data_IF_688937123726
#
_entry.id   IF_688937123726
#
_cell.length_a   1.000
_cell.length_b   1.000
_cell.length_c   1.000
_cell.angle_alpha   90.00
_cell.angle_beta   90.00
_cell.angle_gamma   90.00
#
_symmetry.space_group_name_H-M   'P 1'
#
loop_
_entity.id
_entity.type
_entity.pdbx_description
1 polymer ?
#
# COMPACT_ATOMS: atom_id res chain seq x y z
N UNK A 1 -6.21 7.85 -28.22
CA UNK A 1 -6.19 7.28 -27.35
C UNK A 1 -5.70 8.70 -26.18
N UNK A 2 -6.18 9.27 -25.83
CA UNK A 2 -5.96 10.85 -25.02
C UNK A 2 -5.21 10.07 -23.95
N UNK A 3 -3.75 10.44 -23.83
CA UNK A 3 -2.65 10.00 -23.34
C UNK A 3 -2.76 11.31 -22.65
N UNK A 4 -3.50 11.70 -21.90
CA UNK A 4 -3.53 12.88 -20.70
C UNK A 4 -3.24 12.25 -19.65
N UNK A 5 -2.36 12.19 -18.59
CA UNK A 5 -1.62 11.99 -17.45
C UNK A 5 -1.99 13.76 -16.48
N UNK A 6 -2.69 13.46 -15.11
CA UNK A 6 -3.07 14.35 -13.84
C UNK A 6 -1.96 14.48 -13.43
N UNK A 7 -1.12 15.46 -13.62
CA UNK A 7 0.38 15.47 -13.06
C UNK A 7 -0.06 16.47 -11.28
N UNK A 8 -0.53 17.26 -11.49
CA UNK A 8 -1.16 18.39 -9.88
C UNK A 8 -2.37 18.35 -9.68
N UNK A 9 -2.78 18.28 -8.85
CA UNK A 9 -3.67 18.70 -8.07
C UNK A 9 -3.95 19.48 -7.11
N UNK A 10 -4.85 20.51 -7.04
CA UNK A 10 -4.82 21.22 -5.84
C UNK A 10 -5.44 20.83 -4.96
N UNK A 11 -4.77 21.22 -3.48
CA UNK A 11 -5.44 20.26 -1.90
C UNK A 11 -7.21 20.69 -2.21
N UNK A 12 -7.68 21.13 -2.66
CA UNK A 12 -8.99 22.14 -3.01
C UNK A 12 -9.85 21.34 -4.15
N UNK A 13 -8.85 20.85 -4.88
CA UNK A 13 -9.39 20.30 -6.17
C UNK A 13 -9.28 21.36 -7.41
N UNK A 14 -9.39 22.41 -7.18
CA UNK A 14 -9.75 23.84 -8.13
C UNK A 14 -8.92 23.66 -9.66
N UNK A 15 -7.58 23.21 -9.35
CA UNK A 15 -6.98 22.70 -10.95
C UNK A 15 -6.58 21.63 -10.76
N UNK A 16 -7.22 21.11 -11.27
CA UNK A 16 -6.54 19.99 -12.25
C UNK A 16 -6.18 20.43 -13.48
N UNK A 17 -4.52 19.80 -13.67
CA UNK A 17 -3.81 20.14 -14.96
C UNK A 17 -3.47 18.37 -15.76
N UNK A 18 -4.80 18.29 -16.28
CA UNK A 18 -4.21 17.77 -17.91
C UNK A 18 -3.14 17.29 -18.50
N UNK A 19 -1.65 16.92 -18.62
CA UNK A 19 -0.79 17.71 -19.22
C UNK A 19 -0.75 16.06 -20.20
N UNK A 20 -0.07 16.66 -21.28
CA UNK A 20 0.36 15.45 -22.24
C UNK A 20 1.83 15.02 -21.91
N UNK A 21 2.46 14.16 -21.90
CA UNK A 21 3.50 13.49 -21.81
C UNK A 21 4.12 13.28 -23.13
N UNK A 22 5.26 13.54 -23.41
CA UNK A 22 5.94 13.77 -24.76
C UNK A 22 7.38 13.40 -24.17
N UNK A 23 8.19 12.64 -24.54
CA UNK A 23 9.72 12.32 -24.76
C UNK A 23 9.81 12.42 -22.93
N UNK A 24 9.37 11.70 -22.18
CA UNK A 24 9.28 11.70 -20.83
C UNK A 24 9.38 12.58 -20.07
N UNK A 25 8.90 13.65 -20.64
CA UNK A 25 8.44 15.56 -19.80
C UNK A 25 7.16 15.72 -20.25
N UNK A 26 7.03 17.18 -19.22
CA UNK A 26 5.26 17.67 -19.53
C UNK A 26 5.53 19.27 -20.20
N UNK A 27 5.16 19.10 -21.28
CA UNK A 27 4.82 20.40 -22.06
C UNK A 27 3.99 21.50 -20.98
N UNK A 28 3.88 22.62 -21.45
CA UNK A 28 2.61 23.26 -21.15
C UNK A 28 3.14 24.65 -21.74
N UNK A 29 2.01 24.98 -22.29
CA UNK A 29 1.95 26.61 -23.16
C UNK A 29 1.57 27.82 -22.01
N UNK A 30 2.24 29.06 -22.29
CA UNK A 30 2.12 29.95 -21.75
C UNK A 30 0.73 30.55 -20.85
N UNK A 31 -0.41 29.83 -21.77
CA UNK A 31 -1.91 30.17 -21.08
C UNK A 31 -2.20 28.80 -19.87
N UNK A 32 -1.77 27.93 -20.41
CA UNK A 32 -2.04 26.88 -19.58
C UNK A 32 -0.84 26.70 -18.13
N UNK A 33 0.57 27.20 -18.40
CA UNK A 33 1.14 27.98 -17.16
C UNK A 33 0.29 28.93 -16.49
N UNK A 34 -0.45 29.92 -16.79
CA UNK A 34 -0.88 31.14 -16.46
C UNK A 34 -2.50 30.25 -15.70
N UNK A 35 -3.22 29.40 -15.83
CA UNK A 35 -4.30 29.05 -15.58
C UNK A 35 -3.56 28.34 -14.06
N UNK A 36 -2.58 27.30 -14.14
CA UNK A 36 -1.50 26.63 -13.34
C UNK A 36 -1.57 27.57 -11.84
N UNK A 37 -0.71 28.49 -12.55
CA UNK A 37 -0.44 29.76 -11.02
C UNK A 37 -1.12 30.57 -11.23
N UNK A 38 -2.31 30.83 -11.53
CA UNK A 38 -3.02 31.76 -11.02
C UNK A 38 -2.70 33.23 -11.22
N UNK A 39 -2.16 33.42 -12.32
CA UNK A 39 -1.40 34.72 -12.88
C UNK A 39 -1.76 35.01 -14.66
N UNK A 40 -1.80 36.11 -14.42
CA UNK A 40 -1.79 36.33 -16.23
C UNK A 40 -0.98 36.16 -17.26
N UNK A 41 -0.98 35.66 -18.41
CA UNK A 41 -0.42 35.18 -19.15
C UNK A 41 1.17 36.17 -19.54
N UNK A 42 0.75 37.34 -19.35
CA UNK A 42 1.32 38.52 -19.63
C UNK A 42 2.95 38.35 -18.76
N UNK A 43 2.93 37.88 -17.09
CA UNK A 43 3.36 37.96 -16.27
C UNK A 43 4.19 36.71 -16.18
N UNK A 44 3.22 35.55 -16.99
CA UNK A 44 4.44 33.77 -17.38
C UNK A 44 5.16 34.30 -18.44
N UNK A 45 4.77 34.99 -20.13
CA UNK A 45 5.63 35.39 -20.82
C UNK A 45 7.24 36.65 -20.47
N UNK A 46 6.83 37.15 -19.44
CA UNK A 46 7.72 38.13 -18.74
C UNK A 46 9.00 37.34 -17.85
N UNK A 47 8.23 36.02 -17.14
CA UNK A 47 9.43 34.92 -16.25
C UNK A 47 10.06 34.48 -17.27
N UNK A 48 9.68 34.07 -18.44
CA UNK A 48 10.35 33.03 -19.56
C UNK A 48 11.47 33.77 -19.58
N UNK A 49 11.10 35.24 -20.23
CA UNK A 49 12.03 35.92 -21.31
C UNK A 49 13.53 36.46 -19.55
N UNK A 50 13.42 36.54 -18.52
CA UNK A 50 14.03 36.87 -17.75
C UNK A 50 14.97 35.47 -17.23
N UNK A 51 13.78 34.32 -17.25
CA UNK A 51 14.84 32.81 -17.38
C UNK A 51 15.71 32.79 -18.18
N UNK A 52 15.42 32.79 -19.52
CA UNK A 52 16.20 33.14 -20.90
C UNK A 52 17.12 34.06 -21.06
N UNK A 53 16.99 35.40 -20.59
CA UNK A 53 18.09 36.60 -20.57
C UNK A 53 19.11 36.56 -19.57
N UNK A 54 18.65 35.55 -18.33
CA UNK A 54 19.41 35.20 -17.25
C UNK A 54 20.31 33.58 -17.66
N UNK A 55 20.75 33.45 -18.68
CA UNK A 55 20.63 32.24 -18.77
C UNK A 55 20.56 30.65 -18.13
N UNK A 56 19.73 31.02 -17.22
CA UNK A 56 19.68 30.10 -16.71
C UNK A 56 18.80 28.93 -16.99
N UNK A 57 18.02 28.90 -18.12
CA UNK A 57 17.82 28.03 -19.39
C UNK A 57 18.39 28.18 -20.52
N UNK A 58 18.59 27.07 -21.86
CA UNK A 58 18.42 27.21 -22.79
C UNK A 58 17.21 27.04 -23.22
N UNK A 59 17.17 28.00 -24.77
CA UNK A 59 15.79 28.05 -25.50
C UNK A 59 15.48 27.00 -26.35
N UNK A 60 16.66 26.41 -26.91
CA UNK A 60 16.70 24.89 -27.66
C UNK A 60 16.19 23.82 -26.98
N UNK A 61 16.82 23.55 -25.80
CA UNK A 61 15.70 22.44 -24.90
C UNK A 61 14.85 22.76 -24.00
N UNK A 62 14.31 23.66 -23.93
CA UNK A 62 13.36 23.58 -22.96
C UNK A 62 11.67 23.90 -24.10
N UNK A 63 11.96 24.89 -25.30
CA UNK A 63 10.81 25.25 -25.75
C UNK A 63 10.77 24.46 -27.45
N UNK A 64 9.41 23.88 -27.54
CA UNK A 64 9.49 23.49 -28.37
C UNK A 64 7.79 23.99 -29.33
N UNK A 65 8.08 24.33 -30.80
CA UNK A 65 6.82 24.87 -31.22
C UNK A 65 5.50 24.18 -31.90
N UNK A 66 4.75 24.10 -31.72
CA UNK A 66 3.52 23.18 -32.25
C UNK A 66 2.92 24.27 -32.60
N UNK A 67 2.50 23.74 -34.48
CA UNK A 67 1.50 24.27 -35.38
C UNK A 67 0.39 23.89 -34.98
N UNK A 68 -0.67 24.88 -34.83
CA UNK A 68 -2.53 25.19 -34.76
C UNK A 68 -3.04 25.59 -35.30
N UNK A 69 -4.19 24.80 -35.96
CA UNK A 69 -5.25 25.17 -36.58
C UNK A 69 -6.32 25.86 -36.10
N UNK A 70 -6.11 27.26 -35.95
CA UNK A 70 -7.30 27.98 -35.54
C UNK A 70 -8.27 28.95 -36.12
N UNK A 71 -9.59 28.12 -35.89
CA UNK A 71 -10.49 28.82 -36.69
C UNK A 71 -10.81 30.67 -35.99
N UNK A 72 -10.94 31.75 -37.10
CA UNK A 72 -11.03 33.41 -36.80
C UNK A 72 -12.01 33.30 -37.84
N UNK A 73 -13.45 33.18 -36.98
CA UNK A 73 -14.51 33.58 -38.35
C UNK A 73 -14.58 32.05 -39.40
N UNK A 74 -14.35 32.90 -40.59
CA UNK A 74 -14.36 31.84 -41.66
C UNK A 74 -13.01 31.58 -42.31
N UNK A 75 -12.03 31.75 -41.64
CA UNK A 75 -10.58 31.75 -42.12
C UNK A 75 -9.62 30.50 -41.24
N UNK A 76 -9.30 29.36 -41.60
CA UNK A 76 -8.60 28.84 -40.82
C UNK A 76 -7.00 29.22 -40.72
N UNK A 77 -6.25 30.11 -40.07
CA UNK A 77 -4.95 30.41 -39.58
C UNK A 77 -4.25 29.40 -39.12
N UNK A 78 -2.81 29.44 -38.79
CA UNK A 78 -2.15 28.64 -38.48
C UNK A 78 -1.24 29.32 -38.00
N UNK A 79 -1.29 28.91 -36.27
CA UNK A 79 -0.47 29.50 -35.55
C UNK A 79 0.94 28.80 -35.04
N UNK A 80 1.96 29.16 -34.64
CA UNK A 80 3.10 28.50 -33.57
C UNK A 80 2.62 28.77 -32.74
N UNK A 81 2.30 27.69 -31.74
CA UNK A 81 2.52 27.86 -30.10
C UNK A 81 3.64 27.19 -29.40
N UNK A 82 4.45 28.18 -28.84
CA UNK A 82 5.28 27.29 -28.20
C UNK A 82 4.84 26.84 -26.79
N UNK A 83 5.51 25.83 -27.00
CA UNK A 83 5.56 24.73 -25.58
C UNK A 83 6.54 24.80 -24.37
N UNK A 84 6.90 24.73 -23.20
CA UNK A 84 7.75 24.72 -22.17
C UNK A 84 7.65 23.36 -21.69
N UNK A 85 9.13 22.59 -21.70
CA UNK A 85 8.85 21.57 -20.50
C UNK A 85 9.12 21.77 -19.36
N UNK A 86 9.28 20.96 -18.82
CA UNK A 86 9.21 20.90 -17.05
C UNK A 86 10.12 21.94 -16.21
N UNK A 87 11.02 21.83 -17.11
CA UNK A 87 12.23 22.90 -15.98
C UNK A 87 11.90 24.26 -16.10
N UNK A 88 11.52 24.72 -17.74
CA UNK A 88 10.70 25.84 -17.79
C UNK A 88 9.36 26.15 -16.84
N UNK A 89 8.70 25.25 -16.79
CA UNK A 89 7.55 25.15 -15.55
C UNK A 89 8.05 25.62 -14.17
N UNK A 90 9.14 24.28 -13.70
CA UNK A 90 9.10 24.67 -12.47
C UNK A 90 10.13 26.12 -12.55
N UNK A 91 10.80 26.49 -13.15
CA UNK A 91 11.64 27.60 -12.93
C UNK A 91 10.82 29.26 -12.73
N UNK A 92 9.36 28.71 -13.87
CA UNK A 92 8.13 29.79 -13.83
C UNK A 92 8.02 30.07 -12.35
N UNK A 93 7.79 28.62 -11.68
CA UNK A 93 7.11 28.04 -10.50
C UNK A 93 7.79 28.90 -9.43
N UNK A 94 9.23 29.12 -9.16
CA UNK A 94 10.01 29.59 -7.98
C UNK A 94 9.76 30.83 -8.56
N UNK A 95 9.47 31.75 -9.25
CA UNK A 95 10.01 33.16 -9.96
C UNK A 95 8.13 33.80 -9.55
N UNK A 96 7.26 33.21 -9.73
CA UNK A 96 5.82 33.71 -9.75
C UNK A 96 5.50 33.81 -7.99
N UNK A 97 4.93 34.90 -8.30
CA UNK A 97 4.31 35.64 -6.72
C UNK A 97 2.46 35.07 -6.76
N UNK A 98 2.06 34.00 -6.03
CA UNK A 98 0.68 33.84 -6.43
C UNK A 98 0.87 32.64 -5.09
N UNK A 99 -1.02 32.77 -4.86
CA UNK A 99 -1.12 31.40 -4.01
C UNK A 99 -1.19 30.08 -4.72
N UNK A 100 -1.37 30.02 -5.84
CA UNK A 100 -1.15 28.33 -6.77
C UNK A 100 0.17 28.67 -6.56
N UNK A 101 1.01 28.94 -7.19
CA UNK A 101 2.63 28.98 -6.87
C UNK A 101 3.22 28.90 -5.74
N UNK A 102 2.57 28.65 -4.72
CA UNK A 102 2.94 28.70 -3.40
C UNK A 102 3.03 27.24 -3.24
N UNK A 103 1.65 26.78 -3.29
CA UNK A 103 1.20 25.29 -3.40
C UNK A 103 1.53 24.54 -4.09
N UNK A 104 1.98 24.84 -5.45
CA UNK A 104 3.00 24.10 -6.25
C UNK A 104 4.26 23.98 -5.64
N UNK A 105 4.93 25.03 -5.13
CA UNK A 105 6.93 24.89 -4.78
C UNK A 105 6.76 24.59 -3.71
N UNK A 106 5.75 24.19 -2.28
CA UNK A 106 5.25 23.42 -1.37
C UNK A 106 5.36 21.57 -1.77
N UNK A 107 4.90 21.41 -2.74
CA UNK A 107 4.45 19.88 -3.20
C UNK A 107 5.70 19.74 -3.95
N UNK A 108 6.46 20.51 -5.07
CA UNK A 108 7.46 19.85 -5.31
C UNK A 108 8.96 19.54 -4.58
N UNK A 109 8.66 20.61 -3.16
CA UNK A 109 9.65 20.39 -2.19
C UNK A 109 9.44 19.28 -1.73
N UNK A 110 8.00 19.47 -1.28
CA UNK A 110 7.82 17.45 -0.77
C UNK A 110 8.02 16.31 -1.78
N UNK A 111 7.65 16.46 -2.41
CA UNK A 111 8.68 15.26 -3.48
C UNK A 111 9.93 15.07 -3.50
N UNK A 112 10.64 16.25 -3.51
CA UNK A 112 12.10 16.36 -3.67
C UNK A 112 12.68 15.95 -2.24
N UNK A 113 12.18 15.98 -1.20
CA UNK A 113 12.48 15.66 0.47
C UNK A 113 11.91 14.25 0.53
N UNK A 114 10.50 13.69 -0.13
CA UNK A 114 10.87 12.54 0.16
C UNK A 114 11.93 11.75 -1.32
N UNK A 115 12.31 11.88 -1.99
CA UNK A 115 13.37 11.63 -2.86
C UNK A 115 14.51 11.62 -2.03
N UNK A 116 15.48 12.72 -1.50
CA UNK A 116 16.09 13.09 -0.77
C UNK A 116 16.51 11.83 0.55
N UNK A 117 15.38 11.69 1.31
CA UNK A 117 14.74 10.91 2.40
C UNK A 117 15.44 9.29 2.23
N UNK A 118 14.02 9.44 1.21
CA UNK A 118 13.80 7.62 0.88
C UNK A 118 14.44 7.02 -0.57
N UNK A 119 15.31 8.05 -1.16
CA UNK A 119 15.70 7.36 -2.06
C UNK A 119 14.84 7.37 -3.19
N UNK A 120 13.64 7.58 -3.21
CA UNK A 120 12.71 7.55 -4.45
C UNK A 120 11.30 8.64 -4.21
N UNK A 121 10.89 8.84 -4.97
CA UNK A 121 9.82 9.24 -4.84
C UNK A 121 8.33 8.80 -5.72
N UNK A 122 7.10 8.62 -5.19
CA UNK A 122 6.05 7.61 -5.74
C UNK A 122 5.11 8.50 -6.04
N UNK A 123 4.65 8.61 -7.56
CA UNK A 123 3.03 9.77 -7.46
C UNK A 123 2.39 8.65 -7.32
N UNK A 124 1.92 8.83 -5.87
CA UNK A 124 0.82 7.91 -4.86
C UNK A 124 -0.81 7.62 -6.16
N UNK A 125 -0.71 8.64 -6.79
CA UNK A 125 -2.30 8.77 -7.84
C UNK A 125 -1.84 7.65 -8.99
N UNK A 126 -1.32 7.75 -9.82
CA UNK A 126 -0.72 6.80 -10.82
C UNK A 126 -0.31 5.25 -10.58
N UNK A 127 -0.07 5.05 -9.27
CA UNK A 127 0.10 3.93 -8.46
C UNK A 127 -1.04 3.17 -8.36
N UNK A 128 -2.35 4.40 -7.60
CA UNK A 128 -3.79 3.67 -7.41
C UNK A 128 -4.23 3.44 -8.50
N UNK A 129 -4.58 4.28 -9.26
CA UNK A 129 -4.83 4.08 -10.59
C UNK A 129 -4.71 2.40 -11.34
N UNK A 130 -2.83 2.68 -11.61
CA UNK A 130 -2.33 1.02 -12.25
C UNK A 130 -2.67 -0.14 -11.54
N UNK A 131 -3.00 0.21 -10.00
CA UNK A 131 -2.99 -0.93 -8.85
C UNK A 131 -4.50 -1.08 -9.01
N UNK A 132 -5.31 -0.79 -9.16
CA UNK A 132 -7.21 -0.46 -9.67
C UNK A 132 -7.73 -1.33 -10.88
N UNK A 133 -6.29 -0.71 -12.06
CA UNK A 133 -6.64 -1.39 -13.39
C UNK A 133 -6.42 -2.97 -12.98
N UNK A 134 -5.14 -3.02 -12.49
CA UNK A 134 -5.02 -4.75 -12.03
C UNK A 134 -5.31 -5.26 -11.54
N UNK A 135 -6.39 -4.89 -10.75
CA UNK A 135 -7.08 -5.73 -9.07
C UNK A 135 -8.45 -5.68 -10.50
N UNK A 136 -8.43 -4.93 -11.22
CA UNK A 136 -9.90 -4.97 -12.27
C UNK A 136 -9.14 -6.55 -13.26
N UNK A 137 -8.43 -6.27 -14.20
CA UNK A 137 -8.07 -7.38 -14.76
C UNK A 137 -7.94 -8.52 -13.84
N UNK A 138 -7.23 -8.55 -13.07
CA UNK A 138 -7.43 -10.22 -12.31
C UNK A 138 -8.79 -10.96 -11.81
N UNK A 139 -9.37 -9.86 -12.04
CA UNK A 139 -10.87 -9.95 -11.50
C UNK A 139 -12.04 -10.29 -12.83
N UNK A 140 -11.38 -10.03 -13.70
CA UNK A 140 -11.95 -10.25 -15.30
C UNK A 140 -11.45 -11.41 -15.42
N UNK A 141 -10.42 -11.86 -15.39
CA UNK A 141 -9.63 -13.04 -15.54
C UNK A 141 -10.16 -14.30 -14.40
N UNK A 142 -10.31 -13.95 -13.68
CA UNK A 142 -11.06 -14.74 -12.53
C UNK A 142 -12.54 -15.14 -12.84
N UNK A 143 -13.08 -14.31 -13.15
CA UNK A 143 -14.45 -14.71 -13.91
C UNK A 143 -14.48 -15.46 -15.49
N UNK A 144 -13.46 -15.12 -16.37
CA UNK A 144 -13.26 -16.10 -17.72
C UNK A 144 -13.07 -17.43 -17.23
N UNK A 145 -11.75 -17.24 -16.19
CA UNK A 145 -11.86 -18.64 -15.94
C UNK A 145 -12.49 -19.44 -15.29
N UNK A 146 -13.84 -18.98 -14.62
CA UNK A 146 -14.68 -19.94 -14.08
C UNK A 146 -15.34 -20.09 -14.55
N UNK A 147 -15.86 -19.50 -15.67
CA UNK A 147 -16.80 -19.79 -16.36
C UNK A 147 -16.46 -20.73 -18.17
N UNK A 148 -15.03 -21.42 -17.77
CA UNK A 148 -14.87 -21.84 -18.45
C UNK A 148 -14.60 -23.85 -17.92
N UNK A 149 -15.48 -24.44 -18.57
CA UNK A 149 -16.15 -26.19 -18.25
C UNK A 149 -14.95 -26.54 -18.42
N UNK A 150 -13.60 -26.11 -19.03
CA UNK A 150 -12.64 -27.22 -20.39
C UNK A 150 -10.97 -26.63 -19.37
N UNK A 151 -10.99 -25.82 -18.38
CA UNK A 151 -9.32 -25.65 -18.10
C UNK A 151 -9.34 -26.65 -17.12
N UNK A 152 -8.33 -27.87 -17.16
CA UNK A 152 -8.37 -28.81 -16.63
C UNK A 152 -6.84 -29.24 -15.67
N UNK A 153 -6.25 -28.51 -16.07
CA UNK A 153 -5.21 -28.32 -15.13
C UNK A 153 -4.78 -27.47 -14.11
N UNK A 154 -4.43 -28.00 -12.72
CA UNK A 154 -4.40 -27.77 -11.26
C UNK A 154 -3.00 -26.85 -11.59
N UNK A 155 -2.33 -26.56 -12.64
CA UNK A 155 -1.68 -25.43 -12.70
C UNK A 155 -1.85 -24.19 -13.08
N UNK A 156 -2.77 -24.14 -13.75
CA UNK A 156 -3.38 -23.05 -14.25
C UNK A 156 -4.45 -22.25 -12.38
N UNK A 157 -4.84 -23.32 -12.32
CA UNK A 157 -5.94 -23.01 -10.83
C UNK A 157 -4.53 -22.05 -9.49
N UNK A 158 -3.66 -23.39 -9.44
CA UNK A 158 -2.49 -22.67 -8.85
C UNK A 158 -1.75 -21.16 -8.85
N UNK A 159 -1.80 -21.16 -10.08
CA UNK A 159 -1.36 -19.25 -10.86
C UNK A 159 -1.85 -18.58 -10.45
N UNK A 160 -3.66 -18.68 -10.89
CA UNK A 160 -4.52 -18.07 -10.58
C UNK A 160 -4.99 -17.36 -9.05
N UNK A 161 -4.79 -18.47 -7.84
CA UNK A 161 -4.31 -18.28 -6.61
C UNK A 161 -3.51 -17.72 -5.84
N UNK A 162 -2.54 -17.63 -6.76
CA UNK A 162 -0.88 -17.08 -6.68
C UNK A 162 -1.30 -15.52 -6.63
N UNK A 163 -1.79 -15.06 -7.81
CA UNK A 163 -2.24 -13.82 -7.82
C UNK A 163 -3.27 -13.42 -7.55
N UNK A 164 -4.12 -14.02 -7.49
CA UNK A 164 -5.48 -13.24 -6.57
C UNK A 164 -4.90 -13.25 -4.90
N UNK A 165 -3.99 -14.13 -4.22
CA UNK A 165 -3.63 -13.99 -2.91
C UNK A 165 -2.67 -12.52 -3.44
N UNK A 166 -1.71 -12.64 -4.17
CA UNK A 166 -1.13 -11.21 -4.41
C UNK A 166 -1.35 -10.13 -4.22
N UNK A 167 -2.49 -9.75 -4.89
CA UNK A 167 -3.85 -8.79 -5.29
C UNK A 167 -4.16 -8.44 -3.66
N UNK A 168 -4.72 -9.36 -3.28
CA UNK A 168 -5.41 -9.12 -1.75
C UNK A 168 -4.62 -8.72 -0.84
N UNK A 169 -2.97 -9.13 -0.28
CA UNK A 169 -1.86 -8.94 -0.30
C UNK A 169 -1.74 -7.27 -0.05
N UNK A 170 -1.47 -6.64 -1.39
CA UNK A 170 -1.58 -5.21 -1.69
C UNK A 170 -2.47 -4.49 -1.46
N UNK A 171 -3.78 -5.20 -1.32
CA UNK A 171 -4.98 -4.45 -0.83
C UNK A 171 -5.13 -4.34 0.76
N UNK A 172 -4.78 -5.25 1.21
CA UNK A 172 -4.36 -4.66 2.32
C UNK A 172 -3.07 -3.88 3.60
N UNK A 173 -2.42 -4.10 2.42
CA UNK A 173 -1.00 -2.92 2.73
C UNK A 173 -1.32 -1.71 2.33
N UNK A 174 -2.43 -1.12 1.08
CA UNK A 174 -2.95 -0.39 0.89
C UNK A 174 -3.87 0.29 1.98
N UNK A 175 -4.96 -0.52 2.76
CA UNK A 175 -5.43 -0.43 3.48
C UNK A 175 -4.71 0.24 4.88
N UNK A 176 -3.18 -0.30 5.44
CA UNK A 176 -1.97 -0.22 6.59
C UNK A 176 -2.41 1.05 6.01
N UNK A 177 -1.32 1.79 5.26
CA UNK A 177 -1.01 2.77 4.58
C UNK A 177 -1.85 3.95 5.17
N UNK A 178 -3.30 3.48 4.88
CA UNK A 178 -4.33 4.36 4.90
C UNK A 178 -4.76 4.79 6.27
N UNK A 179 -4.69 3.62 7.08
CA UNK A 179 -5.01 3.11 8.67
C UNK A 179 -6.32 2.97 8.60
N UNK A 180 -7.38 2.52 7.33
CA UNK A 180 -8.27 2.49 7.14
C UNK A 180 -8.69 0.56 7.41
N UNK A 181 -7.95 0.31 8.20
CA UNK A 181 -8.20 -1.31 8.14
C UNK A 181 -9.05 -1.57 8.91
N UNK A 182 -9.81 -2.42 8.90
CA UNK A 182 -11.67 -2.63 9.77
C UNK A 182 -11.37 -4.49 10.05
N UNK A 183 -11.80 -5.02 11.46
CA UNK A 183 -12.04 -6.03 11.42
C UNK A 183 -13.65 -6.18 11.25
N UNK A 184 -14.00 -7.29 10.25
CA UNK A 184 -15.26 -7.86 10.04
C UNK A 184 -15.32 -8.89 9.72
N UNK A 185 -17.13 -9.79 10.07
CA UNK A 185 -17.22 -11.15 9.19
C UNK A 185 -15.76 -12.04 9.91
N UNK A 186 -16.02 -11.85 11.11
CA UNK A 186 -15.10 -13.23 11.87
C UNK A 186 -15.72 -13.43 12.83
N UNK A 187 -14.79 -15.07 13.38
CA UNK A 187 -15.66 -15.85 14.02
C UNK A 187 -15.55 -15.77 15.21
N UNK A 188 -16.79 -15.54 15.72
CA UNK A 188 -16.88 -15.54 16.94
C UNK A 188 -17.69 -16.15 18.54
N UNK A 189 -17.70 -17.42 17.77
CA UNK A 189 -18.09 -18.75 18.39
C UNK A 189 -16.81 -19.87 18.56
N UNK A 190 -15.99 -19.51 19.95
CA UNK A 190 -14.89 -19.95 19.51
C UNK A 190 -15.01 -21.45 20.35
N UNK A 191 -14.75 -23.03 19.31
CA UNK A 191 -14.75 -24.00 19.36
C UNK A 191 -13.54 -24.52 20.82
N UNK A 192 -12.48 -23.92 20.59
CA UNK A 192 -11.12 -24.63 21.80
C UNK A 192 -10.91 -23.40 22.11
N UNK A 193 -10.48 -23.14 23.26
CA UNK A 193 -9.98 -22.51 24.31
C UNK A 193 -8.54 -22.56 24.71
N UNK A 194 -7.48 -21.93 24.16
CA UNK A 194 -5.93 -21.96 24.66
C UNK A 194 -5.82 -21.94 26.14
N UNK A 195 -5.05 -23.12 26.69
CA UNK A 195 -4.65 -23.07 27.94
C UNK A 195 -3.07 -22.72 27.92
N UNK A 196 -2.65 -22.37 29.08
CA UNK A 196 -0.92 -22.59 29.09
C UNK A 196 -0.80 -23.91 28.78
N UNK A 197 -1.15 -24.64 29.47
CA UNK A 197 -0.81 -25.96 29.61
C UNK A 197 -1.07 -26.56 28.23
N UNK A 198 -2.27 -26.61 27.58
CA UNK A 198 -2.51 -27.48 26.25
C UNK A 198 -1.66 -26.31 25.30
N UNK A 199 -1.04 -25.26 25.28
CA UNK A 199 -0.41 -24.16 24.26
C UNK A 199 1.47 -24.83 24.76
N UNK A 200 1.59 -25.43 26.11
CA UNK A 200 3.32 -25.98 26.13
C UNK A 200 3.04 -27.16 26.15
N UNK A 201 2.18 -28.42 25.82
CA UNK A 201 1.94 -29.58 25.52
C UNK A 201 2.28 -29.34 23.52
N UNK A 202 1.36 -28.81 23.46
CA UNK A 202 1.84 -28.01 21.52
C UNK A 202 3.61 -27.51 21.05
N UNK A 203 3.76 -26.71 22.35
CA UNK A 203 5.26 -26.45 22.29
C UNK A 203 6.11 -27.32 22.40
N UNK A 204 6.07 -28.37 23.31
CA UNK A 204 6.59 -29.84 24.08
C UNK A 204 6.83 -30.58 22.67
N UNK A 205 5.84 -30.73 21.99
CA UNK A 205 5.55 -31.65 20.37
C UNK A 205 6.37 -31.04 19.50
N UNK A 206 6.65 -29.74 19.45
CA UNK A 206 7.33 -29.10 18.42
C UNK A 206 9.18 -28.92 18.95
N UNK A 207 9.14 -28.92 19.82
CA UNK A 207 10.31 -29.49 20.69
C UNK A 207 10.79 -30.73 20.22
N UNK A 208 10.32 -31.49 20.28
CA UNK A 208 10.68 -32.98 19.71
C UNK A 208 10.77 -33.17 18.45
N UNK A 209 10.04 -32.54 17.75
CA UNK A 209 9.97 -32.97 16.50
C UNK A 209 10.96 -31.85 15.04
N UNK A 210 11.12 -30.63 16.06
CA UNK A 210 12.51 -29.76 15.23
C UNK A 210 13.17 -29.08 16.11
N UNK A 211 13.16 -29.38 17.71
CA UNK A 211 14.11 -28.88 18.38
C UNK A 211 15.59 -29.47 18.24
N UNK A 212 16.36 -28.77 17.39
CA UNK A 212 17.65 -28.78 17.00
C UNK A 212 18.50 -27.93 18.05
N UNK A 213 18.30 -26.86 19.23
CA UNK A 213 18.81 -26.27 19.95
C UNK A 213 18.39 -26.86 21.08
N UNK A 214 19.47 -27.11 22.43
CA UNK A 214 19.03 -27.20 23.68
C UNK A 214 17.84 -26.17 24.75
N UNK A 215 18.56 -24.62 24.41
CA UNK A 215 17.76 -23.99 24.75
C UNK A 215 16.27 -23.29 23.84
N UNK A 216 16.13 -24.34 22.71
CA UNK A 216 14.78 -23.78 21.73
C UNK A 216 13.45 -24.56 23.11
N UNK A 217 13.02 -23.30 23.08
CA UNK A 217 11.73 -23.78 24.05
C UNK A 217 11.60 -23.62 25.66
N UNK A 218 13.17 -23.06 25.92
CA UNK A 218 12.89 -23.00 27.14
C UNK A 218 12.58 -21.46 27.58
N UNK A 219 11.64 -21.98 28.60
CA UNK A 219 10.78 -20.39 28.92
C UNK A 219 11.93 -19.11 29.74
N UNK A 220 12.11 -18.47 29.63
CA UNK A 220 12.78 -17.46 30.03
C UNK A 220 12.17 -16.55 32.11
N UNK A 221 10.61 -16.60 31.59
CA UNK A 221 10.26 -16.16 32.72
C UNK A 221 8.38 -16.41 32.56
N UNK A 222 7.40 -16.03 33.22
CA UNK A 222 5.97 -16.14 33.44
C UNK A 222 5.30 -15.48 32.07
N UNK A 223 6.23 -15.11 30.97
CA UNK A 223 5.75 -13.82 29.96
C UNK A 223 4.81 -14.25 29.10
N UNK A 224 5.03 -15.89 28.33
CA UNK A 224 4.16 -16.76 28.71
C UNK A 224 2.91 -17.28 28.67
N UNK A 225 2.95 -17.26 30.06
CA UNK A 225 1.62 -17.12 30.56
C UNK A 225 0.48 -16.25 30.58
N UNK A 226 1.56 -15.00 31.15
CA UNK A 226 0.90 -14.06 30.80
C UNK A 226 0.00 -13.87 29.47
N UNK A 227 0.85 -13.88 28.20
CA UNK A 227 0.63 -13.61 27.23
C UNK A 227 -0.79 -14.76 25.98
N UNK A 228 -0.94 -15.97 27.35
CA UNK A 228 -2.23 -16.51 26.99
C UNK A 228 -3.57 -16.13 28.07
N UNK A 229 -2.96 -15.17 29.09
CA UNK A 229 -4.21 -14.91 29.32
C UNK A 229 -4.49 -13.28 29.03
N UNK A 230 -3.69 -12.68 28.27
CA UNK A 230 -3.85 -11.52 27.51
C UNK A 230 -4.86 -11.70 26.51
N UNK A 231 -4.68 -12.93 25.55
CA UNK A 231 -5.70 -12.96 24.48
C UNK A 231 -7.30 -13.36 25.05
N UNK A 232 -7.57 -13.10 25.95
CA UNK A 232 -9.08 -13.34 26.85
C UNK A 232 -8.96 -12.20 27.79
N UNK A 233 -8.22 -11.21 27.66
CA UNK A 233 -8.84 -10.20 28.65
C UNK A 233 -9.88 -9.65 28.58
N UNK A 234 -11.03 -8.72 29.37
CA UNK A 234 -12.24 -8.36 28.93
C UNK A 234 -11.86 -6.75 29.69
N UNK A 235 -12.82 -5.64 29.39
CA UNK A 235 -13.17 -4.65 29.44
C UNK A 235 -14.29 -4.36 29.56
N UNK A 236 -14.71 -3.80 31.32
CA UNK A 236 -16.29 -3.49 30.98
C UNK A 236 -17.08 -4.89 30.50
N UNK A 237 -16.77 -6.21 31.07
CA UNK A 237 -17.66 -7.53 30.63
C UNK A 237 -17.43 -8.18 29.25
N UNK A 238 -17.19 -7.06 28.31
CA UNK A 238 -16.65 -7.57 26.82
C UNK A 238 -15.23 -7.79 26.76
N UNK A 239 -15.27 -8.98 25.55
CA UNK A 239 -13.83 -9.36 25.61
C UNK A 239 -12.90 -8.19 24.84
N UNK A 240 -11.47 -8.24 25.00
CA UNK A 240 -11.08 -6.93 24.27
C UNK A 240 -11.15 -7.49 22.60
N UNK A 241 -10.63 -8.73 22.57
CA UNK A 241 -10.35 -9.61 21.43
C UNK A 241 -11.61 -10.48 20.96
N UNK A 242 -12.78 -10.28 20.68
CA UNK A 242 -14.32 -10.92 20.87
C UNK A 242 -14.31 -12.26 19.54
N UNK A 243 -12.99 -12.27 18.63
CA UNK A 243 -13.23 -12.94 17.80
C UNK A 243 -11.71 -14.14 17.64
N UNK A 244 -12.03 -15.52 17.17
CA UNK A 244 -10.86 -16.53 16.89
C UNK A 244 -9.95 -15.73 16.06
N UNK A 245 -10.52 -15.25 14.84
CA UNK A 245 -9.17 -14.26 14.31
C UNK A 245 -8.25 -13.07 15.09
N UNK A 246 -8.73 -12.31 15.74
CA UNK A 246 -8.58 -11.10 16.80
C UNK A 246 -7.39 -12.24 18.23
N UNK A 247 -7.95 -13.32 18.24
CA UNK A 247 -7.32 -14.25 19.77
C UNK A 247 -5.95 -14.94 18.75
N UNK A 248 -6.18 -15.15 17.75
CA UNK A 248 -5.14 -15.70 17.57
C UNK A 248 -3.84 -15.11 17.00
N UNK A 249 -4.48 -13.55 16.19
CA UNK A 249 -3.66 -12.20 15.85
C UNK A 249 -2.61 -11.65 17.08
N UNK A 250 -3.26 -11.98 17.86
CA UNK A 250 -2.55 -11.16 19.25
C UNK A 250 -1.83 -12.35 20.36
N UNK A 251 -2.14 -13.62 20.06
CA UNK A 251 -1.20 -14.67 20.31
C UNK A 251 -0.29 -14.55 19.98
N UNK A 252 -0.01 -13.96 18.55
CA UNK A 252 1.08 -14.45 17.92
C UNK A 252 1.87 -13.43 18.28
N UNK A 253 1.39 -11.83 18.31
CA UNK A 253 1.76 -11.04 18.40
C UNK A 253 2.67 -10.46 19.75
N UNK A 254 1.72 -11.38 20.46
CA UNK A 254 2.63 -11.22 22.06
C UNK A 254 3.87 -12.24 22.11
N UNK A 255 3.76 -13.46 21.84
CA UNK A 255 4.80 -14.22 21.78
C UNK A 255 6.08 -14.11 20.67
N UNK A 256 5.96 -12.98 20.01
CA UNK A 256 6.93 -12.50 18.60
C UNK A 256 7.41 -11.78 19.94
N UNK A 257 6.71 -10.41 20.38
CA UNK A 257 6.93 -9.77 20.89
C UNK A 257 7.79 -9.92 22.62
N UNK A 258 7.21 -10.69 23.54
CA UNK A 258 7.70 -10.68 24.30
C UNK A 258 8.81 -11.71 25.41
N UNK A 259 8.91 -11.99 23.44
CA UNK A 259 10.31 -13.10 23.66
C UNK A 259 10.26 -13.98 24.73
N UNK A 260 9.17 -14.60 25.11
CA UNK A 260 9.55 -15.17 26.32
C UNK A 260 10.32 -16.75 26.48
N UNK A 261 10.56 -17.17 25.50
CA UNK A 261 11.65 -18.50 25.30
C UNK A 261 13.15 -17.63 25.28
N UNK A 262 14.04 -18.33 25.13
CA UNK A 262 15.76 -18.34 25.30
C UNK A 262 15.77 -18.15 23.95
N UNK A 263 15.16 -19.48 23.05
CA UNK A 263 15.16 -19.31 21.67
C UNK A 263 13.56 -19.81 20.34
N UNK A 264 13.57 -19.68 19.47
CA UNK A 264 12.05 -20.22 18.86
C UNK A 264 11.29 -19.17 18.68
N UNK A 265 11.23 -18.39 19.20
CA UNK A 265 10.06 -17.79 19.36
C UNK A 265 9.29 -17.04 18.55
N UNK A 266 10.19 -17.11 17.38
CA UNK A 266 9.35 -16.59 16.07
C UNK A 266 8.47 -18.34 15.32
N UNK A 267 9.21 -19.22 15.61
CA UNK A 267 8.50 -20.57 15.29
C UNK A 267 7.51 -20.62 16.25
N UNK A 268 7.64 -20.73 17.29
CA UNK A 268 6.84 -21.27 18.33
C UNK A 268 5.70 -20.02 18.36
N UNK A 269 5.52 -18.96 17.91
CA UNK A 269 4.64 -17.73 18.05
C UNK A 269 3.81 -18.42 16.04
N UNK A 270 4.49 -19.06 15.53
CA UNK A 270 3.93 -18.79 14.14
C UNK A 270 3.16 -20.54 14.48
N UNK A 271 4.01 -22.07 14.92
CA UNK A 271 2.98 -22.23 15.44
C UNK A 271 1.71 -22.40 16.13
N UNK A 272 1.91 -21.91 16.94
CA UNK A 272 0.98 -21.49 17.88
C UNK A 272 -0.35 -20.71 17.76
N UNK A 273 -0.15 -20.02 16.47
CA UNK A 273 -0.92 -19.21 15.60
C UNK A 273 -1.61 -20.41 15.06
N UNK A 274 -1.10 -21.27 14.16
CA UNK A 274 -1.72 -22.37 13.30
C UNK A 274 -2.31 -23.21 14.05
N UNK A 275 -1.95 -23.72 14.92
CA UNK A 275 -2.53 -24.25 16.19
C UNK A 275 -3.66 -24.02 16.26
N UNK A 276 -4.14 -22.60 17.20
CA UNK A 276 -5.03 -22.32 17.51
C UNK A 276 -6.07 -21.71 16.56
N UNK A 277 -5.78 -21.44 14.97
CA UNK A 277 -6.82 -21.23 14.19
C UNK A 277 -7.31 -22.71 14.20
N UNK A 278 -6.35 -23.86 13.92
CA UNK A 278 -7.20 -25.24 13.31
C UNK A 278 -7.83 -25.87 14.56
N UNK A 279 -7.69 -25.69 16.06
CA UNK A 279 -8.42 -26.11 17.04
C UNK A 279 -9.89 -25.33 16.72
N UNK A 280 -9.83 -24.02 16.29
CA UNK A 280 -11.09 -23.86 16.12
C UNK A 280 -11.73 -23.55 15.01
N UNK A 281 -11.22 -24.44 13.69
CA UNK A 281 -11.72 -24.48 12.50
C UNK A 281 -11.19 -23.80 11.49
N UNK A 282 -10.63 -22.52 11.84
CA UNK A 282 -10.75 -21.28 11.14
C UNK A 282 -9.44 -21.40 10.13
N UNK A 283 -8.39 -22.47 10.47
CA UNK A 283 -7.38 -22.14 9.56
C UNK A 283 -7.60 -22.66 7.93
N UNK A 284 -8.48 -22.97 7.54
CA UNK A 284 -9.20 -23.54 6.47
C UNK A 284 -10.33 -23.05 6.05
N UNK A 285 -10.15 -22.85 4.54
CA UNK A 285 -11.76 -22.30 4.07
C UNK A 285 -12.45 -23.57 3.86
N UNK A 286 -14.14 -23.52 3.64
CA UNK A 286 -15.04 -24.06 2.94
C UNK A 286 -14.37 -24.90 1.93
N UNK A 287 -13.37 -24.75 0.96
CA UNK A 287 -12.95 -25.53 0.18
C UNK A 287 -12.04 -25.76 -0.19
N UNK A 288 -11.21 -26.12 1.24
CA UNK A 288 -10.11 -26.83 1.85
C UNK A 288 -9.16 -26.44 1.68
N UNK A 289 -8.91 -25.06 1.40
CA UNK A 289 -7.66 -24.14 1.24
C UNK A 289 -7.14 -23.40 2.45
N UNK A 290 -5.77 -23.85 2.84
CA UNK A 290 -5.31 -22.73 3.98
C UNK A 290 -5.92 -21.19 4.02
N UNK A 291 -6.68 -20.96 4.45
CA UNK A 291 -6.51 -19.32 4.90
C UNK A 291 -5.09 -18.04 4.51
N UNK A 292 -4.10 -18.86 5.25
CA UNK A 292 -2.67 -18.34 4.99
C UNK A 292 -1.58 -19.28 4.68
N UNK A 293 -0.99 -18.18 3.36
CA UNK A 293 -0.07 -19.11 3.30
C UNK A 293 1.27 -18.91 4.30
N UNK A 294 2.31 -19.93 3.95
CA UNK A 294 3.29 -20.16 4.90
C UNK A 294 4.47 -19.16 4.76
N UNK A 295 5.28 -18.63 3.29
CA UNK A 295 5.46 -17.66 3.40
C UNK A 295 4.43 -15.80 4.09
N UNK A 296 4.01 -15.91 3.72
CA UNK A 296 2.72 -14.98 4.06
C UNK A 296 3.31 -14.92 6.07
N UNK A 297 3.18 -15.74 6.52
CA UNK A 297 3.55 -16.36 8.44
C UNK A 297 4.40 -15.84 8.71
N UNK A 298 5.57 -16.63 7.63
CA UNK A 298 7.01 -15.73 7.94
C UNK A 298 7.16 -14.23 7.52
N UNK A 299 6.45 -13.68 6.93
CA UNK A 299 6.31 -11.95 6.73
C UNK A 299 5.89 -11.68 7.84
N UNK A 300 4.82 -12.00 8.20
CA UNK A 300 3.86 -11.63 9.42
C UNK A 300 5.33 -11.73 10.64
N UNK A 301 5.62 -12.76 11.37
CA UNK A 301 6.84 -12.85 12.44
C UNK A 301 7.73 -11.84 12.38
N UNK A 302 8.28 -11.48 10.93
CA UNK A 302 9.34 -10.74 10.68
C UNK A 302 8.67 -8.96 11.22
N UNK A 303 7.59 -8.78 10.31
CA UNK A 303 6.78 -7.61 10.69
C UNK A 303 6.90 -7.27 11.83
N UNK A 304 5.93 -8.58 12.51
CA UNK A 304 5.62 -8.02 14.01
C UNK A 304 7.11 -7.94 14.62
N UNK A 305 8.14 -8.37 14.60
CA UNK A 305 9.33 -8.48 15.08
C UNK A 305 10.15 -6.89 15.41
N UNK A 306 9.62 -6.26 13.78
CA UNK A 306 10.29 -4.91 13.60
C UNK A 306 9.16 -3.83 13.78
N UNK A 307 7.98 -4.59 14.15
CA UNK A 307 7.46 -2.94 14.75
C UNK A 307 7.22 -2.56 15.79
N UNK A 308 6.82 -1.38 16.26
CA UNK A 308 6.69 -1.00 17.53
C UNK A 308 5.69 -0.80 18.44
N UNK A 309 5.92 -1.24 19.51
CA UNK A 309 4.36 -1.14 20.65
C UNK A 309 2.80 -0.39 20.31
N UNK A 310 3.13 0.61 19.56
CA UNK A 310 2.13 1.59 19.69
C UNK A 310 1.70 1.35 18.54
N UNK A 311 2.17 0.37 17.54
CA UNK A 311 1.44 -0.49 16.22
C UNK A 311 0.64 -1.76 16.14
N UNK A 312 0.56 -2.12 17.94
CA UNK A 312 0.28 -3.19 18.29
C UNK A 312 -1.26 -3.34 17.30
N UNK A 313 -2.38 -2.66 17.88
CA UNK A 313 -3.46 -2.80 17.28
C UNK A 313 -3.65 -2.73 15.46
N UNK A 314 -2.46 -2.09 14.89
CA UNK A 314 -2.74 -1.95 13.97
C UNK A 314 -1.65 -3.44 12.98
N UNK A 315 -1.14 -3.79 13.57
CA UNK A 315 -0.54 -5.31 13.44
C UNK A 315 -1.52 -6.72 13.54
N UNK A 316 -2.19 -6.49 14.29
CA UNK A 316 -3.52 -7.40 14.88
C UNK A 316 -4.68 -6.84 13.59
N UNK A 317 -5.01 -6.04 13.15
CA UNK A 317 -5.78 -5.53 11.93
C UNK A 317 -5.00 -6.46 10.89
N UNK A 318 -3.86 -6.01 10.79
CA UNK A 318 -2.85 -6.67 8.89
C UNK A 318 -3.27 -8.54 9.15
N UNK A 319 -3.25 -9.08 10.55
CA UNK A 319 -3.14 -10.41 10.77
C UNK A 319 -4.70 -10.93 10.53
N UNK A 320 -5.49 -10.45 10.78
CA UNK A 320 -6.85 -10.96 10.76
C UNK A 320 -7.12 -10.18 9.67
N UNK A 321 -7.21 -9.48 8.76
CA UNK A 321 -7.52 -9.10 7.40
C UNK A 321 -6.73 -10.38 6.42
N UNK A 322 -4.92 -10.76 6.92
CA UNK A 322 -4.64 -11.85 5.70
C UNK A 322 -5.36 -13.32 6.21
N UNK A 323 -5.69 -13.20 7.37
CA UNK A 323 -6.64 -14.27 7.59
C UNK A 323 -7.94 -14.51 6.48
N UNK A 324 -8.98 -13.51 7.01
CA UNK A 324 -10.02 -13.22 5.97
C UNK A 324 -10.02 -12.40 5.54
N UNK A 325 -10.46 -13.02 4.47
CA UNK A 325 -10.12 -12.45 2.88
C UNK A 325 -11.57 -12.00 2.52
N UNK A 326 -12.97 -12.06 3.61
CA UNK A 326 -13.87 -11.46 3.82
C UNK A 326 -14.57 -9.98 3.92
N UNK A 327 -13.23 -9.38 4.96
CA UNK A 327 -13.05 -8.24 5.51
C UNK A 327 -13.14 -6.77 4.15
N UNK A 328 -13.25 -7.57 3.43
CA UNK A 328 -13.27 -6.11 2.24
C UNK A 328 -14.77 -5.91 1.70
#
# INVERSE_FOLDING_TARGET
MNNSIEIYCSQDGSIQLNVKLENDTVWLTQSQMAELFGVDRTSIVRHIRNIYKSEELDQNSTCAKNVQVRTEGHRSILREIPYYNLDMIISVGYRVNSKNATSFRRWATSVLKQYLIKGYAINQQIKLDRYNELKDVVRLMSRTVGLQDRVTSEEYGGLFNVISDYVYALDTLDHYDYQSLSIQKTTKEESFRATYDNAMEAINALKEKFGGSQWFANEKDDSFKSSIGQIYQTFGGEDLYPSVEEKAAMLLYLVVKNHSFSDGNKRIAAMLFLWFLNNNHVLYAEDGHKRIADNTLVALTLMIAESRTEEKDVMVKVVVNLINKENQ
#
